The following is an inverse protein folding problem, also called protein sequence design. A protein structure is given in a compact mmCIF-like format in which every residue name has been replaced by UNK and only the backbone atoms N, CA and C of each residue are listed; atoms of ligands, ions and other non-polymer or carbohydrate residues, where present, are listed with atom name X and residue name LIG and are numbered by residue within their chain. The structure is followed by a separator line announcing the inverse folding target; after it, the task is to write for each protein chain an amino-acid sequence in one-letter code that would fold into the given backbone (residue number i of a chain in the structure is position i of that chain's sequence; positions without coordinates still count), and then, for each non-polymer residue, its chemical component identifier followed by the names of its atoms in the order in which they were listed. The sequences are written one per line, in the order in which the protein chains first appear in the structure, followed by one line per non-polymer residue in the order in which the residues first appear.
data_IF_351126010114
#
_entry.id   IF_351126010114
#
_cell.length_a   1.000
_cell.length_b   1.000
_cell.length_c   1.000
_cell.angle_alpha   90.00
_cell.angle_beta   90.00
_cell.angle_gamma   90.00
#
_symmetry.space_group_name_H-M   'P 1'
#
loop_
_entity.id
_entity.type
_entity.pdbx_description
1 polymer ?
#
# COMPACT_ATOMS: atom_id res chain seq x y z
N UNK A 1 4.41 -18.59 -21.85
CA UNK A 1 3.81 -17.08 -21.72
C UNK A 1 4.77 -16.48 -20.44
N UNK A 2 5.52 -15.06 -21.30
CA UNK A 2 6.06 -14.20 -20.71
C UNK A 2 4.89 -13.54 -19.34
N UNK A 3 5.08 -13.82 -18.21
CA UNK A 3 4.45 -12.99 -17.79
C UNK A 3 4.49 -11.40 -17.81
N UNK A 4 3.43 -10.85 -17.41
CA UNK A 4 3.64 -9.52 -17.29
C UNK A 4 4.90 -8.56 -16.67
N UNK A 5 4.78 -9.34 -15.14
CA UNK A 5 6.28 -8.93 -14.81
C UNK A 5 7.36 -8.90 -15.50
N UNK A 6 7.68 -10.05 -15.99
CA UNK A 6 9.25 -10.20 -16.75
C UNK A 6 8.63 -9.26 -17.60
N UNK A 7 8.05 -8.70 -18.15
CA UNK A 7 7.97 -7.59 -19.22
C UNK A 7 7.72 -6.04 -19.11
N UNK A 8 7.32 -5.94 -17.85
CA UNK A 8 7.92 -4.72 -16.77
C UNK A 8 8.99 -4.63 -16.69
N UNK A 9 9.78 -5.87 -16.42
CA UNK A 9 10.93 -5.67 -15.87
C UNK A 9 11.83 -5.72 -16.86
N UNK A 10 11.40 -6.29 -18.22
CA UNK A 10 12.40 -6.11 -19.23
C UNK A 10 12.72 -4.68 -19.55
N UNK A 11 11.42 -3.80 -19.93
CA UNK A 11 11.50 -2.55 -20.53
C UNK A 11 11.35 -1.64 -19.72
N UNK A 12 11.11 -1.61 -18.42
CA UNK A 12 10.97 -0.27 -17.50
C UNK A 12 12.31 -0.10 -16.50
N UNK A 13 12.85 -1.20 -16.62
CA UNK A 13 14.39 -1.36 -15.51
C UNK A 13 15.54 -1.08 -16.48
N UNK A 14 15.52 0.17 -16.14
CA UNK A 14 17.12 1.30 -17.04
C UNK A 14 17.99 0.69 -15.52
N UNK A 15 18.17 0.44 -14.95
CA UNK A 15 19.33 0.29 -13.70
C UNK A 15 19.92 -0.78 -14.56
N UNK A 16 21.40 -0.89 -14.40
CA UNK A 16 22.20 -2.15 -15.33
C UNK A 16 22.81 -2.94 -13.89
N UNK A 17 22.32 -2.37 -12.58
CA UNK A 17 22.66 -3.12 -11.03
C UNK A 17 21.86 -3.76 -10.35
N UNK A 18 21.20 -2.88 -9.67
CA UNK A 18 19.84 -3.46 -8.45
C UNK A 18 18.78 -2.33 -9.38
N UNK A 19 17.58 -3.00 -8.89
CA UNK A 19 16.22 -1.54 -8.42
C UNK A 19 15.61 -2.42 -7.13
N UNK A 20 14.57 -0.65 -7.17
CA UNK A 20 13.48 -1.28 -5.94
C UNK A 20 12.33 -0.96 -6.24
N UNK A 21 11.48 -2.04 -6.33
CA UNK A 21 10.17 -1.97 -6.53
C UNK A 21 9.40 -1.62 -5.12
N UNK A 22 8.36 -1.27 -5.10
CA UNK A 22 6.97 -0.84 -4.11
C UNK A 22 6.03 -0.62 -4.73
N UNK A 23 4.57 -0.47 -3.58
CA UNK A 23 3.72 -0.44 -4.26
C UNK A 23 2.45 0.92 -3.07
N UNK A 24 2.26 1.54 -4.04
CA UNK A 24 1.31 2.52 -3.36
C UNK A 24 -0.05 2.40 -3.45
N UNK A 25 -1.04 2.88 -2.66
CA UNK A 25 -2.50 2.67 -3.09
C UNK A 25 -3.13 3.85 -3.11
N UNK A 26 -4.37 3.86 -4.10
CA UNK A 26 -4.76 5.23 -4.93
C UNK A 26 -5.13 6.58 -3.34
N UNK A 27 -5.40 5.88 -2.31
CA UNK A 27 -5.77 6.71 -1.13
C UNK A 27 -4.79 6.81 -0.05
N UNK A 28 -3.52 6.58 -0.11
CA UNK A 28 -2.43 6.72 0.18
C UNK A 28 -1.16 7.83 -0.12
N UNK A 29 -0.18 8.32 0.71
CA UNK A 29 0.56 8.81 0.37
C UNK A 29 1.94 8.53 1.03
N UNK A 30 2.72 8.64 0.32
CA UNK A 30 4.44 8.37 0.83
C UNK A 30 5.29 10.12 0.66
N UNK A 31 6.10 10.41 1.81
CA UNK A 31 7.17 11.31 2.01
C UNK A 31 7.30 11.83 1.04
N UNK A 32 8.13 13.19 0.67
CA UNK A 32 8.63 13.82 -0.30
C UNK A 32 10.15 13.11 -0.49
N UNK A 33 10.34 12.34 0.32
CA UNK A 33 11.98 11.96 0.64
C UNK A 33 11.59 10.64 0.98
N UNK A 34 10.81 10.12 0.30
CA UNK A 34 10.79 8.27 -0.05
C UNK A 34 11.75 7.59 -1.11
N UNK A 35 11.76 7.87 -1.98
CA UNK A 35 12.45 7.84 -3.05
C UNK A 35 13.94 8.13 -2.52
N UNK A 36 14.39 8.86 -1.94
CA UNK A 36 15.52 9.54 -1.70
C UNK A 36 16.34 8.03 -0.60
N UNK A 37 15.17 8.35 0.44
CA UNK A 37 15.37 6.99 1.50
C UNK A 37 15.71 5.43 1.30
N UNK A 38 14.74 5.12 0.44
CA UNK A 38 14.68 4.12 -0.30
C UNK A 38 16.04 3.98 -1.02
N UNK A 39 16.75 4.66 -1.61
CA UNK A 39 17.68 4.55 -2.77
C UNK A 39 19.05 4.11 -2.02
N UNK A 40 18.83 4.45 -0.82
CA UNK A 40 20.15 4.21 0.03
C UNK A 40 20.40 2.17 0.39
N UNK A 41 19.12 1.68 -0.01
CA UNK A 41 19.63 0.12 -0.24
C UNK A 41 19.23 -0.60 -1.16
N UNK A 42 18.77 0.31 -2.23
CA UNK A 42 19.03 -0.05 -3.56
C UNK A 42 20.55 -0.55 -4.73
N UNK A 43 20.75 -1.55 -3.47
CA UNK A 43 22.46 -2.42 -4.26
C UNK A 43 22.26 -3.08 -4.09
N UNK A 44 23.34 -3.80 -5.17
CA UNK A 44 23.44 -5.35 -5.70
C UNK A 44 23.27 -6.68 -4.07
N UNK A 45 24.55 -5.49 -2.93
CA UNK A 45 23.81 -6.76 -2.06
C UNK A 45 22.80 -7.02 -1.29
N UNK A 46 21.66 -5.95 -1.61
CA UNK A 46 20.76 -6.22 -0.80
C UNK A 46 19.50 -6.86 -1.65
N UNK A 47 20.33 -7.74 -3.12
CA UNK A 47 18.98 -8.59 -3.76
C UNK A 47 18.26 -9.85 -2.57
N UNK A 48 16.96 -9.62 -2.93
CA UNK A 48 16.27 -10.36 -2.13
C UNK A 48 16.08 -9.89 -1.02
N UNK A 49 16.37 -9.04 -0.54
CA UNK A 49 15.68 -8.03 0.86
C UNK A 49 14.89 -7.35 0.17
N UNK A 50 13.73 -7.39 1.94
CA UNK A 50 12.86 -5.99 1.98
C UNK A 50 12.99 -5.09 2.68
N UNK A 51 12.83 -3.76 2.25
CA UNK A 51 13.18 -2.42 2.85
C UNK A 51 11.80 -1.70 3.38
N UNK A 52 11.44 -2.07 4.72
CA UNK A 52 10.12 -1.74 5.58
C UNK A 52 10.31 -0.45 6.08
N UNK A 53 10.30 0.84 5.39
CA UNK A 53 9.57 2.44 5.77
C UNK A 53 9.11 2.50 6.67
N UNK A 54 9.49 2.06 8.08
CA UNK A 54 7.88 1.48 9.11
C UNK A 54 7.53 2.94 9.82
N UNK A 55 8.04 3.76 9.86
CA UNK A 55 7.92 4.84 10.44
C UNK A 55 6.76 5.83 9.85
N UNK A 56 5.48 6.02 10.06
CA UNK A 56 4.64 7.02 9.55
C UNK A 56 3.36 7.37 10.37
N UNK A 57 2.16 8.13 9.34
CA UNK A 57 1.07 8.00 10.11
C UNK A 57 -0.28 7.26 9.83
N UNK A 58 -1.00 7.10 10.33
CA UNK A 58 -2.41 6.52 10.29
C UNK A 58 -2.90 7.99 9.94
N UNK A 59 -3.79 7.93 8.75
CA UNK A 59 -4.99 9.16 8.63
C UNK A 59 -6.03 8.34 8.21
N UNK A 60 -6.98 8.52 9.40
CA UNK A 60 -8.29 7.85 9.44
C UNK A 60 -9.51 9.08 8.91
N UNK A 61 -10.26 8.84 8.08
CA UNK A 61 -11.24 9.92 7.62
C UNK A 61 -12.52 9.62 7.87
N UNK A 62 -13.34 10.54 8.84
CA UNK A 62 -14.47 10.26 8.85
C UNK A 62 -15.41 10.26 7.39
N UNK A 63 -16.45 9.65 8.11
CA UNK A 63 -17.84 10.27 6.95
C UNK A 63 -18.00 11.71 6.64
N UNK A 64 -17.60 12.43 7.28
CA UNK A 64 -17.29 13.94 7.27
C UNK A 64 -16.06 14.52 7.10
N UNK A 65 -15.68 15.14 5.95
CA UNK A 65 -14.38 15.65 5.83
C UNK A 65 -13.39 16.80 6.79
N UNK A 66 -14.94 17.08 7.87
CA UNK A 66 -14.15 17.96 8.68
C UNK A 66 -13.47 17.78 9.47
N UNK A 67 -13.22 16.92 10.12
CA UNK A 67 -12.46 16.81 10.92
C UNK A 67 -12.27 14.82 10.60
N UNK A 68 -10.15 14.92 11.04
CA UNK A 68 -9.79 13.34 10.30
C UNK A 68 -9.09 13.70 11.92
N UNK A 69 -8.67 11.92 11.61
CA UNK A 69 -8.05 11.39 13.18
C UNK A 69 -6.56 11.24 12.24
N UNK A 70 -5.36 11.79 13.15
CA UNK A 70 -3.89 11.27 12.88
C UNK A 70 -3.01 10.60 13.68
N UNK A 71 -2.70 9.59 13.66
CA UNK A 71 -1.90 8.94 14.54
C UNK A 71 -0.50 8.82 13.66
N UNK A 72 0.65 9.25 14.72
CA UNK A 72 1.81 8.53 13.94
C UNK A 72 2.17 7.18 14.66
N UNK A 73 3.06 6.26 14.02
CA UNK A 73 2.82 5.26 14.14
C UNK A 73 4.41 4.43 13.68
N UNK A 74 4.79 3.61 14.29
CA UNK A 74 5.72 2.38 13.71
C UNK A 74 5.32 0.95 13.31
N UNK A 75 5.12 0.98 12.18
CA UNK A 75 3.93 0.01 11.77
C UNK A 75 5.27 -0.59 10.40
N UNK A 76 5.74 -1.97 10.95
CA UNK A 76 6.47 -3.30 10.11
C UNK A 76 6.21 -3.40 9.50
N UNK A 77 6.37 -4.03 8.25
CA UNK A 77 6.12 -4.57 6.90
C UNK A 77 4.90 -3.48 6.46
N UNK A 78 4.18 -2.48 7.15
CA UNK A 78 2.88 -1.57 6.38
C UNK A 78 3.21 -1.89 4.56
N UNK A 79 1.89 -2.06 3.84
CA UNK A 79 2.13 -2.17 1.95
C UNK A 79 2.78 -0.87 1.90
N UNK A 80 2.82 0.41 1.94
CA UNK A 80 2.50 1.18 1.83
C UNK A 80 3.63 2.23 1.72
N UNK A 81 4.54 1.59 3.11
CA UNK A 81 6.30 1.82 3.39
C UNK A 81 7.17 0.60 3.07
N UNK A 82 6.41 -0.22 2.34
CA UNK A 82 7.62 -1.59 2.22
C UNK A 82 7.76 -1.82 0.23
N UNK A 83 9.09 -1.94 0.43
CA UNK A 83 9.45 -2.32 -0.88
C UNK A 83 10.50 -3.51 -0.99
N UNK A 84 10.58 -3.91 -2.17
CA UNK A 84 11.39 -5.49 -2.92
C UNK A 84 12.68 -4.99 -3.52
N UNK A 85 13.44 -5.07 -3.37
CA UNK A 85 15.30 -5.16 -4.12
C UNK A 85 15.35 -6.30 -4.92
N UNK A 86 15.81 -5.98 -5.83
CA UNK A 86 15.99 -7.21 -6.94
C UNK A 86 17.10 -6.38 -7.87
N UNK A 87 17.75 -7.84 -8.90
CA UNK A 87 18.70 -7.57 -9.62
C UNK A 87 18.27 -7.83 -11.27
N UNK A 88 18.93 -7.00 -12.17
CA UNK A 88 18.94 -7.72 -13.52
C UNK A 88 18.93 -8.97 -13.94
N UNK A 89 19.62 -9.63 -13.29
CA UNK A 89 19.85 -10.83 -13.18
C UNK A 89 18.52 -11.89 -12.91
N UNK A 90 18.15 -11.52 -11.59
CA UNK A 90 17.40 -12.00 -10.57
C UNK A 90 15.78 -11.17 -11.02
N UNK A 91 15.21 -10.72 -12.26
CA UNK A 91 14.32 -9.73 -11.30
C UNK A 91 13.07 -10.16 -11.18
N UNK A 92 12.88 -9.49 -10.22
CA UNK A 92 11.18 -9.67 -9.51
C UNK A 92 11.09 -8.31 -8.75
N UNK A 93 9.46 -8.66 -8.37
CA UNK A 93 8.92 -7.20 -7.99
C UNK A 93 8.13 -7.30 -6.84
N UNK A 94 7.68 -6.74 -5.47
CA UNK A 94 6.87 -6.53 -4.76
C UNK A 94 6.41 -7.66 -4.92
N UNK A 95 5.92 -7.68 -5.68
CA UNK A 95 4.02 -8.47 -6.33
C UNK A 95 4.40 -9.98 -6.34
N UNK A 96 5.97 -10.34 -6.93
CA UNK A 96 5.95 -12.09 -6.93
C UNK A 96 6.37 -12.07 -5.51
N UNK A 97 6.84 -11.82 -4.63
CA UNK A 97 7.26 -12.31 -3.32
C UNK A 97 6.69 -12.58 -2.20
N UNK A 98 5.46 -11.91 -2.30
CA UNK A 98 4.57 -12.47 -1.52
C UNK A 98 3.19 -11.39 -1.66
N UNK A 99 1.58 -12.44 -1.23
CA UNK A 99 0.59 -12.29 -1.17
C UNK A 99 -0.01 -11.33 -0.29
N UNK A 100 0.73 -11.68 1.19
CA UNK A 100 0.91 -11.26 1.83
C UNK A 100 2.45 -10.12 2.63
N UNK A 101 1.88 -8.76 2.41
CA UNK A 101 3.11 -8.07 3.01
C UNK A 101 2.92 -7.88 4.19
N UNK A 102 2.05 -8.43 5.41
CA UNK A 102 2.23 -8.50 6.35
C UNK A 102 3.14 -9.63 7.08
N UNK A 103 3.53 -10.57 6.38
CA UNK A 103 3.97 -11.71 7.03
C UNK A 103 5.55 -11.44 6.04
N UNK A 104 6.16 -10.40 5.63
CA UNK A 104 6.74 -10.52 4.73
C UNK A 104 8.60 -11.07 5.19
N UNK A 105 8.54 -10.66 5.85
CA UNK A 105 9.80 -11.10 7.13
C UNK A 105 9.48 -12.55 7.10
N UNK A 106 8.62 -13.15 7.21
CA UNK A 106 8.33 -15.11 7.55
C UNK A 106 9.18 -15.66 5.89
N UNK A 107 9.25 -14.58 4.70
CA UNK A 107 9.41 -15.16 3.64
C UNK A 107 10.64 -14.74 2.86
N UNK A 108 11.04 -13.54 3.27
CA UNK A 108 12.93 -12.87 3.01
C UNK A 108 12.90 -11.94 4.16
N UNK A 109 14.57 -11.94 3.96
CA UNK A 109 14.98 -10.55 4.92
C UNK A 109 14.18 -9.27 4.56
N UNK A 110 14.61 -9.02 5.83
CA UNK A 110 13.69 -7.61 6.57
C UNK A 110 14.58 -6.66 7.12
N UNK A 111 14.43 -5.31 6.11
CA UNK A 111 15.41 -3.88 7.09
C UNK A 111 14.52 -3.30 7.21
N UNK A 112 14.18 -3.24 8.64
CA UNK A 112 13.74 -2.16 9.05
C UNK A 112 14.17 -0.48 9.34
N UNK A 113 13.87 0.33 8.76
CA UNK A 113 13.88 1.71 9.06
C UNK A 113 13.07 2.35 9.10
N UNK A 114 13.00 2.95 10.85
CA UNK A 114 11.85 4.23 11.31
C UNK A 114 12.58 5.59 11.02
N UNK A 115 13.81 5.47 10.94
CA UNK A 115 14.59 7.03 10.84
C UNK A 115 13.95 8.13 10.51
N UNK A 116 12.94 7.99 9.47
CA UNK A 116 12.10 9.33 8.51
C UNK A 116 11.01 8.93 8.52
N UNK A 117 9.81 10.03 8.90
CA UNK A 117 8.45 9.67 8.41
C UNK A 117 8.58 9.06 6.41
N UNK A 118 8.24 8.07 6.39
CA UNK A 118 7.68 7.36 5.18
C UNK A 118 6.18 7.37 4.70
N UNK A 119 5.45 7.28 5.41
CA UNK A 119 4.25 7.23 4.58
C UNK A 119 3.01 7.71 5.41
N UNK A 120 2.19 7.66 4.85
CA UNK A 120 0.27 8.49 5.38
C UNK A 120 -0.55 6.98 4.68
N UNK A 121 -0.14 6.41 5.59
CA UNK A 121 -1.63 5.33 5.16
C UNK A 121 -2.96 5.77 5.55
N UNK A 122 -4.22 5.16 4.79
CA UNK A 122 -5.25 6.09 4.80
C UNK A 122 -6.34 5.11 5.42
N UNK A 123 -7.21 5.15 6.45
CA UNK A 123 -8.34 4.41 6.95
C UNK A 123 -9.55 4.91 6.54
N UNK A 124 -10.71 4.66 6.24
CA UNK A 124 -12.32 5.08 6.26
C UNK A 124 -13.33 3.88 6.37
N UNK A 125 -14.35 3.78 5.60
CA UNK A 125 -15.27 3.07 6.43
C UNK A 125 -15.60 1.58 5.26
N UNK A 126 -15.28 2.11 3.89
CA UNK A 126 -15.08 1.25 2.94
C UNK A 126 -13.57 0.64 2.70
N UNK A 127 -12.67 0.85 3.57
CA UNK A 127 -11.33 -0.04 3.56
C UNK A 127 -11.25 -1.33 3.88
N UNK A 128 -10.46 -2.17 3.79
CA UNK A 128 -10.55 -3.71 4.26
C UNK A 128 -10.11 -3.84 6.09
N UNK A 129 -9.61 -2.52 5.88
CA UNK A 129 -8.63 -2.47 7.16
C UNK A 129 -9.84 -1.26 8.29
N UNK A 130 -10.90 -0.90 7.96
CA UNK A 130 -11.87 -0.39 8.20
C UNK A 130 -12.72 -0.98 9.33
N UNK A 131 -13.00 -1.92 9.08
CA UNK A 131 -13.56 -2.62 10.04
C UNK A 131 -12.46 -3.04 11.59
N UNK A 132 -11.61 -2.36 11.89
CA UNK A 132 -10.71 -2.08 13.23
C UNK A 132 -10.61 -0.52 13.74
N UNK A 133 -11.13 0.17 13.03
CA UNK A 133 -11.57 1.70 13.31
C UNK A 133 -11.49 1.80 15.10
N UNK A 134 -10.29 1.61 15.40
CA UNK A 134 -9.74 1.57 16.50
C UNK A 134 -8.91 3.25 16.56
N UNK A 135 -8.43 3.64 15.51
CA UNK A 135 -7.34 5.07 15.96
C UNK A 135 -8.18 6.21 16.27
N UNK A 136 -8.49 5.99 17.70
CA UNK A 136 -7.79 7.08 18.84
C UNK A 136 -6.35 8.12 18.56
N UNK A 137 -6.45 8.60 16.92
CA UNK A 137 -5.92 9.95 16.95
C UNK A 137 -6.28 11.03 17.24
N UNK A 138 -5.39 12.19 17.29
CA UNK A 138 -5.89 13.23 17.35
C UNK A 138 -6.50 14.26 16.66
N UNK A 139 -8.15 14.50 17.07
CA UNK A 139 -8.72 15.38 15.70
C UNK A 139 -8.18 16.29 15.48
N UNK A 140 -7.90 16.49 14.09
CA UNK A 140 -7.65 17.94 13.38
C UNK A 140 -9.08 18.00 12.40
N UNK A 141 -9.15 19.40 12.36
CA UNK A 141 -9.68 20.29 11.39
C UNK A 141 -9.31 19.88 10.45
N UNK A 142 -9.53 19.50 9.00
CA UNK A 142 -9.11 18.84 7.32
C UNK A 142 -7.98 20.23 7.14
N UNK A 143 -8.19 21.36 6.90
CA UNK A 143 -6.94 22.63 6.73
C UNK A 143 -5.96 22.13 7.72
N UNK A 144 -6.11 22.34 9.09
CA UNK A 144 -4.78 21.70 10.24
C UNK A 144 -4.09 20.92 9.95
N UNK A 145 -4.85 19.30 9.96
CA UNK A 145 -4.65 18.32 8.97
C UNK A 145 -3.39 17.97 7.79
N UNK A 146 -3.65 19.01 6.91
CA UNK A 146 -3.04 19.33 5.26
C UNK A 146 -1.88 20.32 5.69
N UNK A 147 -2.23 21.10 6.42
CA UNK A 147 -0.90 21.80 7.18
C UNK A 147 0.45 21.01 8.12
N UNK A 148 -0.43 20.17 9.01
CA UNK A 148 0.57 19.85 9.45
C UNK A 148 1.53 18.05 8.72
N UNK A 149 0.57 17.69 7.90
CA UNK A 149 1.21 17.08 6.89
C UNK A 149 2.16 17.56 5.43
N UNK A 150 2.20 18.69 5.51
CA UNK A 150 2.48 19.61 4.55
C UNK A 150 4.16 19.50 5.50
N UNK A 151 3.72 20.19 6.55
CA UNK A 151 5.36 20.20 7.31
C UNK A 151 5.95 18.92 7.73
N UNK A 152 5.42 17.94 7.67
CA UNK A 152 5.92 16.28 8.06
C UNK A 152 6.95 15.81 6.47
N UNK A 153 6.33 16.38 5.18
CA UNK A 153 6.75 16.00 4.18
C UNK A 153 5.85 15.38 3.33
N UNK A 154 4.82 15.55 3.46
CA UNK A 154 3.73 15.04 2.90
C UNK A 154 2.58 16.32 2.43
N UNK A 155 2.35 15.87 0.51
CA UNK A 155 1.38 16.48 -0.13
C UNK A 155 0.37 15.79 -0.40
N UNK A 156 -0.50 16.03 0.49
CA UNK A 156 -1.88 15.69 0.66
C UNK A 156 -3.14 16.49 0.71
N UNK A 157 -4.10 16.48 -0.49
CA UNK A 157 -5.21 17.30 -0.49
C UNK A 157 -6.27 16.29 0.06
N UNK A 158 -6.34 16.81 1.31
CA UNK A 158 -7.97 16.27 1.78
C UNK A 158 -8.90 16.68 1.96
N UNK A 159 -9.15 17.84 1.38
CA UNK A 159 -10.37 18.91 0.57
C UNK A 159 -10.81 17.77 -0.60
N UNK A 160 -10.35 17.08 -1.58
CA UNK A 160 -10.62 16.34 -2.71
C UNK A 160 -10.15 14.59 -2.13
N UNK A 161 -10.07 14.32 -1.36
CA UNK A 161 -9.98 12.86 -0.68
C UNK A 161 -11.33 13.05 -0.04
N UNK A 162 -11.49 13.50 0.89
CA UNK A 162 -12.98 12.91 1.60
C UNK A 162 -13.88 13.73 0.46
N UNK A 163 -14.02 14.58 -0.69
CA UNK A 163 -15.18 14.33 -1.35
C UNK A 163 -14.97 13.16 -2.56
N UNK A 164 -14.16 12.24 -2.88
CA UNK A 164 -13.69 11.09 -3.44
C UNK A 164 -14.34 9.89 -2.80
N UNK A 165 -13.88 10.26 -1.37
CA UNK A 165 -14.42 9.13 -0.69
C UNK A 165 -15.69 9.26 -0.07
N UNK A 166 -16.82 10.30 -0.37
CA UNK A 166 -18.21 10.58 -0.01
C UNK A 166 -18.84 10.06 -1.23
N UNK A 167 -18.20 10.29 -1.99
CA UNK A 167 -18.82 9.03 -3.70
C UNK A 167 -18.58 7.94 -3.92
N UNK A 168 -17.79 7.75 -3.52
CA UNK A 168 -17.38 5.98 -3.42
C UNK A 168 -18.42 5.35 -1.96
N UNK A 169 -18.31 6.43 -1.12
CA UNK A 169 -19.21 5.31 0.18
C UNK A 169 -20.72 5.45 -0.96
N UNK A 170 -21.36 6.37 -1.05
CA UNK A 170 -22.61 6.84 -1.59
C UNK A 170 -22.83 5.43 -3.02
N UNK A 171 -21.70 5.48 -3.61
CA UNK A 171 -21.78 4.08 -4.58
C UNK A 171 -22.16 3.03 -3.83
N UNK A 172 -21.43 2.89 -3.21
CA UNK A 172 -21.40 1.50 -2.36
C UNK A 172 -23.20 1.19 -1.45
N UNK A 173 -23.16 2.32 -0.97
CA UNK A 173 -24.56 2.36 -0.34
C UNK A 173 -25.51 2.19 -1.61
N UNK A 174 -25.30 2.42 -2.85
CA UNK A 174 -26.31 2.93 -3.80
C UNK A 174 -26.17 1.68 -4.74
N UNK A 175 -25.17 0.93 -4.39
CA UNK A 175 -25.03 -0.52 -5.40
C UNK A 175 -26.49 -1.48 -4.76
N UNK A 176 -27.56 -1.66 -5.69
CA UNK A 176 -28.58 -2.75 -5.22
C UNK A 176 -27.53 -4.17 -4.96
N UNK A 177 -28.03 -4.92 -3.62
CA UNK A 177 -27.22 -6.23 -3.36
C UNK A 177 -27.82 -6.75 -4.58
N UNK A 178 -26.33 -6.87 -5.07
CA UNK A 178 -26.05 -7.75 -6.17
C UNK A 178 -26.36 -9.39 -5.52
N UNK A 179 -27.59 -9.63 -5.72
CA UNK A 179 -27.68 -10.92 -5.81
C UNK A 179 -26.77 -11.59 -6.44
N UNK A 180 -25.94 -12.42 -5.70
CA UNK A 180 -25.42 -13.60 -5.52
C UNK A 180 -25.71 -14.52 -7.15
N UNK A 181 -25.25 -14.30 -7.71
CA UNK A 181 -25.62 -15.21 -8.95
C UNK A 181 -24.92 -16.80 -8.78
N UNK A 182 -24.74 -17.56 -7.83
CA UNK A 182 -24.18 -18.41 -8.06
C UNK A 182 -24.45 -19.29 -9.10
N UNK A 183 -23.45 -19.33 -10.13
CA UNK A 183 -23.62 -20.00 -10.74
C UNK A 183 -23.11 -21.45 -10.61
N UNK A 184 -24.74 -22.44 -10.45
CA UNK A 184 -24.58 -23.89 -10.01
C UNK A 184 -23.19 -24.25 -10.76
N UNK A 185 -22.00 -24.68 -9.59
CA UNK A 185 -20.93 -25.55 -10.33
C UNK A 185 -21.60 -26.97 -10.50
N UNK A 186 -21.61 -27.32 -11.95
CA UNK A 186 -22.00 -28.69 -11.99
C UNK A 186 -21.00 -29.28 -11.48
N UNK A 187 -20.71 -30.55 -10.75
CA UNK A 187 -19.71 -31.26 -9.75
C UNK A 187 -19.73 -32.47 -11.07
N UNK A 188 -20.25 -32.32 -11.92
CA UNK A 188 -20.51 -34.23 -13.12
C UNK A 188 -19.35 -33.24 -14.25
N UNK A 189 -18.43 -32.20 -14.56
CA UNK A 189 -17.25 -31.71 -15.12
C UNK A 189 -15.71 -32.19 -14.18
N UNK A 190 -15.98 -32.37 -13.08
CA UNK A 190 -14.39 -32.78 -12.56
C UNK A 190 -14.24 -34.11 -12.39
N UNK A 191 -15.03 -34.79 -12.69
CA UNK A 191 -14.90 -36.50 -12.69
C UNK A 191 -14.07 -36.68 -13.79
N UNK A 192 -13.54 -36.08 -15.27
CA UNK A 192 -13.07 -36.23 -16.58
C UNK A 192 -12.10 -35.98 -16.89
N UNK A 193 -11.24 -35.15 -15.73
CA UNK A 193 -9.66 -34.69 -15.70
C UNK A 193 -8.51 -35.39 -14.77
N UNK A 194 -9.16 -37.00 -14.51
CA UNK A 194 -8.57 -37.36 -13.51
C UNK A 194 -8.72 -38.61 -14.23
N UNK A 195 -8.64 -39.17 -15.03
CA UNK A 195 -8.59 -40.71 -15.91
C UNK A 195 -7.51 -40.26 -17.16
#
# INVERSE_FOLDING_TARGET
MSDLSSLICQKMITSQDAFGTFRIDDDDAVSQDFIANLRRYVRPEHDDFCISLCKGYILDIAQTAETVGLKAVIAPNASVGLAYISTRSNPRTIFDVSDRHVFMHKRRPVIQDATKNAFVQTTHGGNDTGTRRAVRGRAFGAKRATKLLRKLGFHVRLDKLSRQLAIIEQRASAAPETDLVVFPVDNRMLAQAAS
#
